data_IF_128046862503
#
_entry.id   IF_128046862503
#
_cell.length_a   1.000
_cell.length_b   1.000
_cell.length_c   1.000
_cell.angle_alpha   90.00
_cell.angle_beta   90.00
_cell.angle_gamma   90.00
#
_symmetry.space_group_name_H-M   'P 1'
#
loop_
_entity.id
_entity.type
_entity.pdbx_description
1 polymer ?
#
# COMPACT_ATOMS: atom_id res chain seq x y z
N UNK A 1 58.42 -13.70 28.47
CA UNK A 1 58.26 -15.40 28.28
C UNK A 1 57.70 -15.84 27.26
N UNK A 2 58.16 -16.61 26.86
CA UNK A 2 57.94 -17.84 25.70
C UNK A 2 57.16 -17.40 24.11
N UNK A 3 57.89 -17.20 23.24
CA UNK A 3 58.27 -18.76 22.27
C UNK A 3 56.96 -19.15 21.44
N UNK A 4 57.00 -18.98 20.39
CA UNK A 4 57.09 -20.29 19.18
C UNK A 4 56.67 -19.88 18.25
N UNK A 5 57.74 -19.63 16.99
CA UNK A 5 56.78 -20.02 15.29
C UNK A 5 57.36 -21.37 15.46
N UNK A 6 56.76 -21.61 13.91
CA UNK A 6 56.60 -22.55 13.34
C UNK A 6 56.20 -22.26 12.14
N UNK A 7 56.45 -22.16 10.75
CA UNK A 7 57.12 -22.96 9.64
C UNK A 7 56.37 -24.11 8.72
N UNK A 8 56.64 -23.48 7.96
CA UNK A 8 56.11 -24.61 6.44
C UNK A 8 55.79 -26.10 6.55
N UNK A 9 54.88 -26.53 5.42
CA UNK A 9 54.64 -27.55 5.15
C UNK A 9 54.02 -28.04 3.77
N UNK A 10 54.49 -28.61 2.61
CA UNK A 10 54.01 -28.40 1.14
C UNK A 10 53.23 -30.05 1.55
N UNK A 11 51.97 -29.88 0.59
CA UNK A 11 51.22 -31.65 0.18
C UNK A 11 50.74 -31.02 -1.23
N UNK A 12 51.57 -31.40 -2.36
CA UNK A 12 50.80 -31.39 -3.73
C UNK A 12 49.46 -32.57 -3.51
N UNK A 13 48.69 -32.29 -4.42
CA UNK A 13 47.56 -32.83 -4.64
C UNK A 13 47.60 -32.53 -5.74
N UNK A 14 48.32 -33.92 -6.95
CA UNK A 14 46.85 -34.15 -8.67
C UNK A 14 45.68 -34.27 -8.63
N UNK A 15 45.11 -33.48 -9.08
CA UNK A 15 44.26 -34.05 -10.45
C UNK A 15 43.58 -32.91 -10.91
N UNK A 16 43.74 -32.79 -12.36
CA UNK A 16 43.11 -32.36 -13.53
C UNK A 16 41.89 -32.71 -13.88
N UNK A 17 40.83 -31.96 -14.09
CA UNK A 17 39.60 -32.26 -15.59
C UNK A 17 38.57 -33.03 -15.07
N UNK A 18 37.51 -31.90 -15.00
CA UNK A 18 36.37 -31.87 -15.87
C UNK A 18 35.31 -33.04 -15.48
N UNK A 19 34.06 -32.93 -15.47
CA UNK A 19 32.92 -33.05 -15.81
C UNK A 19 31.87 -32.05 -15.99
N UNK A 20 31.31 -30.99 -16.75
CA UNK A 20 30.91 -30.39 -16.48
C UNK A 20 29.20 -30.60 -16.08
N UNK A 21 28.26 -30.41 -15.43
CA UNK A 21 26.81 -30.16 -15.67
C UNK A 21 26.74 -28.50 -14.79
N UNK A 22 27.05 -27.80 -15.50
CA UNK A 22 26.16 -26.50 -15.19
C UNK A 22 24.75 -26.57 -15.19
N UNK A 23 23.62 -26.66 -14.82
CA UNK A 23 22.59 -25.94 -14.39
C UNK A 23 23.24 -24.71 -14.00
N UNK A 24 23.12 -23.56 -14.61
CA UNK A 24 22.92 -22.40 -14.09
C UNK A 24 21.46 -22.40 -14.40
N UNK A 25 20.90 -22.19 -13.19
CA UNK A 25 19.40 -21.23 -13.10
C UNK A 25 20.14 -20.16 -13.42
N UNK A 26 19.93 -19.86 -14.99
CA UNK A 26 19.58 -18.02 -15.26
C UNK A 26 18.77 -17.72 -14.52
N UNK A 27 19.07 -16.38 -13.30
CA UNK A 27 18.72 -15.85 -12.94
C UNK A 27 17.38 -14.70 -13.49
N UNK A 28 16.95 -14.75 -13.80
CA UNK A 28 15.78 -14.26 -14.57
C UNK A 28 15.86 -12.64 -13.65
N UNK A 29 16.71 -11.94 -13.50
CA UNK A 29 16.29 -11.09 -13.45
C UNK A 29 15.72 -10.38 -13.74
N UNK A 30 14.26 -10.72 -14.28
CA UNK A 30 12.76 -9.71 -14.24
C UNK A 30 13.33 -8.68 -12.69
N UNK A 31 13.31 -7.28 -13.34
CA UNK A 31 13.55 -6.37 -12.54
C UNK A 31 11.75 -6.09 -11.50
N UNK A 32 11.92 -6.87 -10.49
CA UNK A 32 10.87 -6.55 -9.40
C UNK A 32 10.50 -5.31 -9.50
N UNK A 33 9.52 -4.90 -10.18
CA UNK A 33 8.70 -3.72 -10.00
C UNK A 33 8.38 -3.60 -8.24
N UNK A 34 9.33 -3.22 -7.62
CA UNK A 34 8.65 -2.78 -6.28
C UNK A 34 8.93 -1.21 -6.21
N UNK A 35 7.61 -1.33 -5.02
CA UNK A 35 6.75 -2.23 -4.88
C UNK A 35 6.17 -2.62 -6.11
N UNK A 36 5.29 -3.90 -5.67
CA UNK A 36 4.50 -4.80 -6.71
C UNK A 36 2.94 -3.57 -6.37
N UNK A 37 2.64 -3.14 -7.23
CA UNK A 37 1.20 -2.01 -7.69
C UNK A 37 0.07 -2.84 -8.14
N UNK A 38 -0.77 -3.16 -7.62
CA UNK A 38 -2.14 -3.53 -8.19
C UNK A 38 -2.41 -2.86 -9.67
N UNK A 39 -2.95 -3.77 -10.78
CA UNK A 39 -3.48 -3.32 -11.55
C UNK A 39 -4.61 -2.35 -11.98
N UNK A 40 -4.98 -2.16 -10.67
CA UNK A 40 -6.74 -1.91 -10.78
C UNK A 40 -6.65 -0.18 -10.31
N UNK A 41 -7.03 0.29 -11.89
CA UNK A 41 -7.55 2.33 -11.58
C UNK A 41 -8.48 1.79 -12.02
N UNK A 42 -9.28 2.33 -11.00
CA UNK A 42 -10.85 2.78 -11.27
C UNK A 42 -11.29 3.60 -12.02
N UNK A 43 -12.05 2.71 -13.40
CA UNK A 43 -12.93 4.37 -13.96
C UNK A 43 -13.51 5.34 -13.35
N UNK A 44 -14.03 5.22 -12.00
CA UNK A 44 -14.77 6.30 -11.86
C UNK A 44 -13.95 7.06 -10.25
N UNK A 45 -14.33 8.59 -9.97
CA UNK A 45 -13.88 8.73 -8.60
C UNK A 45 -14.57 8.99 -7.92
N UNK A 46 -14.22 8.91 -6.91
CA UNK A 46 -15.47 9.67 -5.52
C UNK A 46 -15.29 11.05 -5.68
N UNK A 47 -16.83 11.74 -5.11
CA UNK A 47 -16.23 13.15 -5.04
C UNK A 47 -15.88 13.50 -3.75
N UNK A 48 -14.55 14.36 -4.22
CA UNK A 48 -14.00 14.57 -2.67
C UNK A 48 -14.59 15.58 -1.74
N UNK A 49 -15.64 16.48 -1.91
CA UNK A 49 -15.95 17.09 -1.06
C UNK A 49 -17.17 16.38 -0.01
N UNK A 50 -17.65 15.41 -0.50
CA UNK A 50 -18.15 14.25 0.38
C UNK A 50 -17.16 13.20 1.04
N UNK A 51 -15.66 12.99 0.73
CA UNK A 51 -14.65 12.52 1.39
C UNK A 51 -14.42 13.43 2.12
N UNK A 52 -14.02 14.76 2.29
CA UNK A 52 -13.92 15.43 3.26
C UNK A 52 -14.22 15.26 4.34
N UNK A 53 -15.84 15.60 4.42
CA UNK A 53 -17.20 16.09 4.91
C UNK A 53 -17.43 14.36 5.89
N UNK A 54 -17.21 13.22 5.28
CA UNK A 54 -17.26 12.09 6.13
C UNK A 54 -15.79 11.49 6.93
N UNK A 55 -14.57 12.02 6.35
CA UNK A 55 -13.81 12.05 6.97
C UNK A 55 -13.57 13.22 8.33
N UNK A 56 -14.01 14.11 8.01
CA UNK A 56 -13.86 15.18 9.06
C UNK A 56 -15.29 14.94 10.20
N UNK A 57 -16.29 14.12 9.76
CA UNK A 57 -17.03 13.60 11.06
C UNK A 57 -16.31 12.86 11.71
N UNK A 58 -15.95 11.56 10.95
CA UNK A 58 -14.92 10.06 11.66
C UNK A 58 -13.96 10.47 12.55
N UNK A 59 -13.06 11.84 12.40
CA UNK A 59 -12.32 12.41 13.25
C UNK A 59 -13.10 13.43 14.25
N UNK A 60 -14.33 13.53 14.45
CA UNK A 60 -14.75 14.60 15.18
C UNK A 60 -14.53 15.92 15.11
N UNK A 61 -14.29 16.35 13.66
CA UNK A 61 -13.31 17.55 13.27
C UNK A 61 -12.46 18.29 13.85
N UNK A 62 -11.71 17.09 14.93
CA UNK A 62 -10.92 17.61 15.54
C UNK A 62 -9.34 17.46 15.41
N UNK A 63 -9.25 17.19 14.11
CA UNK A 63 -7.64 16.54 13.41
C UNK A 63 -7.72 17.62 12.30
N UNK A 64 -6.87 18.10 11.89
CA UNK A 64 -6.30 18.47 10.35
C UNK A 64 -5.90 17.00 9.52
N UNK A 65 -6.32 16.89 8.30
CA UNK A 65 -6.01 15.99 7.49
C UNK A 65 -5.43 17.05 6.09
N UNK A 66 -4.60 15.86 5.41
CA UNK A 66 -4.46 16.55 3.95
C UNK A 66 -5.66 15.52 3.05
N UNK A 67 -5.47 15.74 1.62
CA UNK A 67 -6.22 15.04 0.71
C UNK A 67 -5.71 14.81 -0.61
N UNK A 68 -6.02 13.40 -0.70
CA UNK A 68 -4.85 13.36 -1.90
C UNK A 68 -6.03 13.47 -3.33
N UNK A 69 -5.17 13.45 -4.21
CA UNK A 69 -6.56 13.68 -5.74
C UNK A 69 -7.74 12.24 -5.66
N UNK A 70 -7.18 11.38 -5.73
CA UNK A 70 -8.29 10.33 -5.59
C UNK A 70 -8.72 9.81 -3.96
N UNK A 71 -8.28 10.83 -3.17
CA UNK A 71 -9.68 10.82 -1.59
C UNK A 71 -8.54 9.74 -0.88
N UNK A 72 -7.31 9.54 -1.08
CA UNK A 72 -6.35 8.87 -0.08
C UNK A 72 -6.73 10.36 0.81
N UNK A 73 -6.63 9.94 2.10
CA UNK A 73 -6.55 11.09 3.24
C UNK A 73 -5.20 10.86 4.17
N UNK A 74 -4.52 12.16 4.99
CA UNK A 74 -3.57 11.52 5.83
C UNK A 74 -3.64 12.57 6.80
N UNK A 75 -3.89 11.90 8.12
CA UNK A 75 -4.18 12.40 9.41
C UNK A 75 -3.20 12.92 9.96
N UNK A 76 -2.98 14.28 10.27
CA UNK A 76 -1.86 15.24 10.24
C UNK A 76 -1.49 15.12 12.21
N UNK A 77 -0.15 15.51 12.23
CA UNK A 77 0.03 15.99 13.68
C UNK A 77 -0.48 17.60 14.01
N UNK A 78 -1.01 18.05 14.98
CA UNK A 78 -1.38 19.01 15.58
C UNK A 78 -0.18 19.98 14.86
N UNK A 79 -0.79 21.53 14.69
CA UNK A 79 0.14 22.70 14.49
C UNK A 79 0.98 22.68 13.25
N UNK A 80 0.97 21.46 12.30
CA UNK A 80 1.71 21.66 10.92
C UNK A 80 1.51 22.85 10.00
N UNK A 81 2.79 23.46 9.84
CA UNK A 81 2.30 24.58 8.71
C UNK A 81 1.79 23.71 7.56
N UNK A 82 1.01 24.86 6.56
CA UNK A 82 0.81 23.88 4.65
C UNK A 82 2.05 23.52 4.36
N UNK A 83 3.03 23.68 4.42
CA UNK A 83 4.67 23.15 3.97
C UNK A 83 5.03 22.01 4.77
N UNK A 84 4.55 22.03 5.75
CA UNK A 84 4.99 20.39 6.50
C UNK A 84 4.17 19.51 6.43
N UNK A 85 2.95 19.93 6.40
CA UNK A 85 2.00 18.92 6.33
C UNK A 85 2.01 18.41 5.02
N UNK A 86 2.50 19.09 3.69
CA UNK A 86 2.49 18.52 2.56
C UNK A 86 3.49 17.28 2.42
N UNK A 87 4.99 17.73 2.95
CA UNK A 87 5.44 16.94 3.62
C UNK A 87 5.74 15.58 4.47
N UNK A 88 5.29 15.72 5.42
CA UNK A 88 4.82 14.59 6.17
C UNK A 88 3.47 13.60 5.17
N UNK A 89 2.81 14.05 4.67
CA UNK A 89 1.76 13.57 3.83
C UNK A 89 2.40 12.91 2.76
N UNK A 90 3.46 13.00 1.87
CA UNK A 90 3.75 12.48 0.80
C UNK A 90 5.04 11.63 1.37
N UNK A 91 5.55 11.55 2.37
CA UNK A 91 6.59 10.45 3.37
C UNK A 91 5.42 9.67 3.69
N UNK A 92 4.74 9.98 4.10
CA UNK A 92 3.45 9.11 4.79
C UNK A 92 2.86 8.05 3.29
N UNK A 93 2.57 8.51 2.52
CA UNK A 93 2.01 7.97 1.44
C UNK A 93 3.74 6.59 1.02
N UNK A 94 4.28 7.52 0.88
CA UNK A 94 5.82 7.06 0.29
C UNK A 94 5.81 5.48 1.34
N UNK A 95 5.85 5.80 2.67
CA UNK A 95 5.98 4.82 3.59
C UNK A 95 5.26 3.52 3.45
N UNK A 96 4.09 3.98 3.10
CA UNK A 96 3.09 3.40 3.00
C UNK A 96 3.14 1.97 1.83
N UNK A 97 3.21 3.23 0.36
CA UNK A 97 3.20 2.40 -0.94
C UNK A 97 4.90 1.46 -0.84
N UNK A 98 6.01 1.96 -0.05
CA UNK A 98 7.38 1.12 -0.53
C UNK A 98 7.29 -0.02 1.29
N UNK A 99 6.21 -0.14 1.95
CA UNK A 99 5.91 -1.35 2.64
C UNK A 99 4.93 -2.10 2.32
N UNK A 100 5.09 -3.18 2.54
CA UNK A 100 3.73 -3.99 2.07
C UNK A 100 2.45 -3.84 2.99
N UNK A 101 1.27 -2.85 2.07
CA UNK A 101 0.40 -2.03 2.58
C UNK A 101 -0.65 -3.01 3.02
N UNK A 102 -0.92 -3.79 4.20
CA UNK A 102 -1.78 -4.50 4.93
C UNK A 102 -2.96 -2.81 5.13
N UNK A 103 -4.47 -3.79 4.80
CA UNK A 103 -5.29 -2.60 5.01
C UNK A 103 -6.12 -3.25 6.52
N UNK A 104 -6.31 -2.31 7.09
CA UNK A 104 -7.82 -2.49 8.24
C UNK A 104 -9.41 -2.43 7.86
N UNK A 105 -9.58 -2.15 6.88
CA UNK A 105 -11.10 -2.09 6.33
C UNK A 105 -12.01 -2.18 8.13
N UNK A 106 -12.94 -0.81 8.04
CA UNK A 106 -14.28 -0.82 9.08
C UNK A 106 -15.45 -0.25 8.15
N UNK A 107 -16.08 -1.20 9.19
CA UNK A 107 -17.59 -0.43 8.77
C UNK A 107 -18.37 0.84 9.28
N UNK A 108 -18.38 1.81 9.22
CA UNK A 108 -18.76 3.03 9.38
C UNK A 108 -20.62 3.12 9.35
N UNK A 109 -21.29 3.52 10.91
CA UNK A 109 -22.21 3.95 10.62
C UNK A 109 -22.89 4.58 10.07
N UNK A 110 -23.22 5.28 8.91
CA UNK A 110 -23.71 5.58 7.92
C UNK A 110 -23.26 4.49 6.54
N UNK A 111 -22.90 3.48 6.23
CA UNK A 111 -22.70 2.07 5.36
C UNK A 111 -21.47 2.65 4.22
N UNK A 112 -21.24 3.85 4.59
CA UNK A 112 -19.72 3.78 4.19
C UNK A 112 -18.62 2.93 4.71
N UNK A 113 -17.32 2.54 4.00
CA UNK A 113 -16.15 1.88 4.30
C UNK A 113 -15.02 2.57 4.76
N UNK A 114 -14.41 2.61 6.01
CA UNK A 114 -13.45 3.57 6.30
C UNK A 114 -12.14 2.63 6.10
N UNK A 115 -11.13 2.75 5.16
CA UNK A 115 -10.13 1.35 4.67
C UNK A 115 -8.63 2.44 5.30
N UNK A 116 -8.65 1.50 6.66
CA UNK A 116 -7.03 2.59 7.34
C UNK A 116 -5.83 1.40 6.44
N UNK A 117 -4.63 1.92 7.28
CA UNK A 117 -3.35 1.58 6.74
C UNK A 117 -2.51 1.75 7.65
N UNK A 118 -1.26 0.76 7.81
CA UNK A 118 -0.19 1.07 9.04
C UNK A 118 0.87 2.11 9.41
N UNK A 119 -0.06 2.89 8.46
CA UNK A 119 0.46 4.57 8.62
C UNK A 119 -0.75 5.17 9.15
N UNK A 120 -0.73 6.77 9.10
CA UNK A 120 -2.13 8.10 9.39
C UNK A 120 -2.48 7.95 8.42
N UNK A 121 -3.20 7.17 7.40
CA UNK A 121 -3.90 7.10 6.15
C UNK A 121 -4.90 6.71 6.08
N UNK A 122 -5.93 6.93 5.27
CA UNK A 122 -7.19 6.61 5.26
C UNK A 122 -7.77 6.39 3.99
N UNK A 123 -8.78 5.65 3.42
CA UNK A 123 -10.06 6.00 2.03
C UNK A 123 -10.99 5.81 2.97
N UNK A 124 -12.18 6.62 2.15
CA UNK A 124 -13.32 6.08 2.27
C UNK A 124 -13.66 5.45 1.24
N UNK A 125 -14.70 4.60 1.32
CA UNK A 125 -15.74 4.13 -0.10
C UNK A 125 -16.92 4.56 0.80
N UNK A 126 -17.86 5.74 -0.29
CA UNK A 126 -18.42 6.19 0.01
C UNK A 126 -19.95 4.57 -0.49
N UNK A 127 -21.18 4.69 0.45
CA UNK A 127 -21.65 3.49 0.07
C UNK A 127 -22.56 3.83 -1.18
N UNK A 128 -22.95 5.05 -1.82
CA UNK A 128 -23.93 4.85 -3.02
C UNK A 128 -23.33 5.20 -4.14
N UNK A 129 -21.74 5.57 -4.54
CA UNK A 129 -20.58 5.13 -5.15
C UNK A 129 -20.39 4.29 -5.60
N UNK A 130 -20.21 3.45 -4.17
CA UNK A 130 -20.19 2.30 -4.53
C UNK A 130 -20.71 0.70 -5.09
N UNK A 131 -22.16 1.34 -4.25
CA UNK A 131 -23.73 0.40 -5.39
C UNK A 131 -23.58 0.86 -6.94
N UNK A 132 -23.53 2.44 -6.98
CA UNK A 132 -23.48 3.04 -8.62
C UNK A 132 -22.75 2.43 -9.19
N UNK A 133 -21.20 1.63 -9.38
CA UNK A 133 -20.21 1.21 -9.47
C UNK A 133 -20.01 -0.34 -9.27
N UNK A 134 -20.90 -1.29 -8.89
CA UNK A 134 -20.86 -2.25 -8.24
C UNK A 134 -20.46 -3.13 -9.58
N UNK A 135 -21.00 -3.00 -10.58
CA UNK A 135 -20.53 -4.20 -11.71
C UNK A 135 -18.77 -4.11 -12.24
N UNK A 136 -18.20 -3.22 -11.75
CA UNK A 136 -16.67 -2.82 -12.02
C UNK A 136 -15.91 -3.50 -10.71
N UNK A 137 -16.30 -2.64 -9.52
CA UNK A 137 -15.78 -3.43 -8.83
C UNK A 137 -15.71 -5.24 -8.27
N UNK A 138 -17.22 -5.66 -8.84
CA UNK A 138 -17.06 -7.32 -8.20
C UNK A 138 -16.37 -7.96 -9.73
N UNK A 139 -16.08 -6.96 -11.15
CA UNK A 139 -15.17 -7.61 -12.27
C UNK A 139 -13.64 -7.67 -11.92
N UNK A 140 -13.23 -6.29 -11.12
CA UNK A 140 -12.15 -5.75 -11.21
C UNK A 140 -11.33 -6.45 -9.41
N UNK A 141 -11.98 -6.41 -8.62
CA UNK A 141 -11.56 -6.42 -7.51
C UNK A 141 -10.07 -7.03 -7.09
N UNK A 142 -10.17 -8.42 -7.44
CA UNK A 142 -8.74 -9.08 -7.46
C UNK A 142 -7.58 -8.46 -8.25
N UNK A 143 -7.99 -6.95 -9.40
CA UNK A 143 -7.07 -6.56 -9.53
C UNK A 143 -6.60 -5.88 -8.75
N UNK A 144 -6.96 -5.33 -8.07
CA UNK A 144 -6.72 -4.77 -6.59
C UNK A 144 -5.40 -5.46 -5.98
N UNK A 145 -5.26 -6.44 -6.16
CA UNK A 145 -4.33 -6.93 -5.05
C UNK A 145 -2.89 -7.31 -6.11
N UNK A 146 -1.64 -6.84 -5.50
CA UNK A 146 -0.44 -7.18 -6.04
C UNK A 146 -0.11 -7.87 -6.65
N UNK A 147 1.02 -8.34 -7.55
CA UNK A 147 1.20 -9.66 -8.02
C UNK A 147 2.06 -10.66 -6.87
N UNK A 148 1.28 -11.89 -6.99
CA UNK A 148 1.80 -13.02 -5.80
C UNK A 148 1.41 -12.28 -4.41
N UNK A 149 0.35 -10.89 -4.35
CA UNK A 149 -0.15 -11.38 -2.92
C UNK A 149 -1.08 -11.84 -2.66
N UNK A 150 -1.05 -12.61 -1.59
CA UNK A 150 -1.99 -12.71 -1.00
C UNK A 150 -2.76 -12.50 0.64
N UNK A 151 -4.40 -12.20 0.34
CA UNK A 151 -4.41 -11.72 1.60
C UNK A 151 -5.78 -13.08 2.50
N UNK A 152 -5.52 -12.83 3.64
CA UNK A 152 -6.10 -14.65 4.05
C UNK A 152 -7.62 -13.56 4.91
N UNK A 153 -8.79 -14.43 4.12
CA UNK A 153 -9.77 -13.64 4.47
C UNK A 153 -10.17 -14.54 5.11
N UNK A 154 -11.60 -14.60 6.14
CA UNK A 154 -12.64 -15.91 6.68
C UNK A 154 -13.09 -16.53 5.29
N UNK A 155 -13.18 -16.39 4.12
CA UNK A 155 -13.49 -17.09 3.05
C UNK A 155 -12.30 -17.94 2.31
N UNK A 156 -11.48 -17.13 2.59
CA UNK A 156 -9.93 -18.36 2.57
C UNK A 156 -9.00 -16.96 1.77
N UNK A 157 -7.95 -17.41 1.33
CA UNK A 157 -7.49 -16.99 0.45
C UNK A 157 -7.66 -16.02 -0.83
N UNK A 158 -7.55 -14.94 -1.19
CA UNK A 158 -7.89 -13.72 -2.17
C UNK A 158 -9.27 -13.74 -2.44
N UNK A 159 -10.45 -14.84 -1.35
CA UNK A 159 -11.93 -14.47 -1.36
C UNK A 159 -12.40 -13.47 -0.58
N UNK A 160 -13.15 -12.49 -1.64
CA UNK A 160 -14.28 -11.27 -0.67
C UNK A 160 -15.42 -11.10 -0.36
N UNK A 161 -15.63 -11.70 0.38
CA UNK A 161 -16.99 -10.75 0.45
C UNK A 161 -17.39 -8.99 -0.05
N UNK A 162 -18.25 -8.88 -0.48
CA UNK A 162 -19.09 -7.70 -0.79
C UNK A 162 -18.12 -6.24 0.00
N UNK A 163 -18.17 -6.59 1.11
CA UNK A 163 -16.99 -5.49 2.03
C UNK A 163 -15.60 -5.89 1.94
N UNK A 164 -15.16 -7.01 1.86
CA UNK A 164 -13.37 -6.77 1.17
C UNK A 164 -13.56 -6.53 -0.13
N UNK A 165 -14.16 -6.50 -1.22
CA UNK A 165 -14.24 -5.78 -2.52
C UNK A 165 -14.33 -4.69 -2.67
N UNK A 166 -15.22 -3.54 -1.64
CA UNK A 166 -15.02 -2.41 -1.36
C UNK A 166 -13.98 -1.97 -1.15
N UNK A 167 -13.19 -2.42 -0.21
CA UNK A 167 -12.38 -2.46 1.15
C UNK A 167 -11.00 -2.36 -0.21
N UNK A 168 -11.16 -3.56 -1.07
CA UNK A 168 -9.89 -3.06 -2.35
C UNK A 168 -10.38 -2.32 -3.09
N UNK A 169 -11.64 -1.81 -3.38
CA UNK A 169 -11.75 -0.07 -4.44
C UNK A 169 -10.58 1.08 -3.29
N UNK A 170 -11.21 1.09 -2.11
CA UNK A 170 -10.45 1.89 -1.24
C UNK A 170 -9.12 1.73 -1.49
N UNK A 171 -8.10 1.01 -1.45
CA UNK A 171 -7.43 0.62 -1.77
C UNK A 171 -6.50 0.40 -2.88
N UNK A 172 -7.17 0.56 -3.81
CA UNK A 172 -6.82 1.01 -5.36
C UNK A 172 -6.65 2.52 -5.18
N UNK A 173 -7.50 3.17 -4.62
CA UNK A 173 -7.34 4.75 -4.70
C UNK A 173 -5.84 5.03 -3.70
N UNK A 174 -5.53 4.50 -2.97
CA UNK A 174 -4.29 5.00 -1.98
C UNK A 174 -3.53 4.35 -3.11
N UNK A 175 -3.55 3.28 -4.11
CA UNK A 175 -2.39 3.09 -4.73
C UNK A 175 -1.66 3.99 -6.03
N UNK A 176 -3.29 4.45 -6.62
CA UNK A 176 -3.62 5.38 -7.24
C UNK A 176 -2.70 6.88 -6.66
N UNK A 177 -2.62 7.54 -5.75
CA UNK A 177 -2.22 8.64 -5.14
C UNK A 177 -1.32 8.41 -4.69
N UNK A 178 -0.29 7.39 -4.29
CA UNK A 178 1.01 6.86 -3.92
C UNK A 178 1.46 6.75 -5.00
N UNK A 179 1.01 6.10 -6.43
CA UNK A 179 2.05 6.32 -7.84
C UNK A 179 2.09 7.81 -8.26
N UNK A 180 1.02 8.81 -8.10
CA UNK A 180 1.06 9.76 -9.15
C UNK A 180 0.91 10.62 -7.78
N UNK A 181 1.49 10.75 -6.11
CA UNK A 181 0.82 12.40 -5.56
C UNK A 181 0.76 13.07 -5.43
N UNK A 182 -0.80 13.56 -5.47
CA UNK A 182 -0.82 15.08 -5.61
C UNK A 182 -2.01 15.36 -4.49
N UNK A 183 -1.97 16.50 -3.64
CA UNK A 183 -2.04 17.00 -2.70
C UNK A 183 -3.17 17.88 -2.62
N UNK A 184 -4.66 17.93 -3.00
CA UNK A 184 -5.53 18.97 -3.65
C UNK A 184 -6.19 20.22 -2.52
N UNK A 185 -6.21 19.11 -0.82
CA UNK A 185 -6.45 20.35 -0.10
C UNK A 185 -5.79 19.80 1.53
N UNK A 186 -5.67 20.74 2.22
CA UNK A 186 -5.16 20.10 3.39
C UNK A 186 -6.48 21.12 4.31
N UNK A 187 -7.34 19.88 4.98
CA UNK A 187 -8.40 20.37 5.73
C UNK A 187 -7.98 20.72 7.11
N UNK A 188 -8.29 22.10 7.75
CA UNK A 188 -8.29 22.56 9.46
C UNK A 188 -9.10 22.20 10.17
N UNK A 189 -8.91 21.58 11.08
CA UNK A 189 -10.03 21.46 12.26
C UNK A 189 -10.33 23.20 12.63
N UNK A 190 -11.18 22.94 13.01
CA UNK A 190 -12.46 24.33 13.15
C UNK A 190 -11.96 24.02 14.93
#
# INVERSE_FOLDING_TARGET
MHRRSFVTGSGAFIALVSVGFGKGYAAVTKKENFPPAPQWKPSFRQPTGKIIERISYYLDGKRDFSVFRNGTCVVLKQGLSDKDAKSFSLTTLSNIFNSHPDMNPLSMDDGNILVRYNQPAMNVVLRDVARAHWPEIEKHHLEGLAASEVLITPQGPNKFDDFGKQALLGRAYMFMDAAAPEIIEIHRAN
#
